data_IF_241080624061
#
_entry.id   IF_241080624061
#
_cell.length_a   1.000
_cell.length_b   1.000
_cell.length_c   1.000
_cell.angle_alpha   90.00
_cell.angle_beta   90.00
_cell.angle_gamma   90.00
#
_symmetry.space_group_name_H-M   'P 1'
#
loop_
_entity.id
_entity.type
_entity.pdbx_description
1 polymer ?
#
# COMPACT_ATOMS: atom_id res chain seq x y z
N UNK A 1 -11.97 -15.06 -21.97
CA UNK A 1 -10.80 -13.66 -21.39
C UNK A 1 -9.70 -14.23 -20.02
N UNK A 2 -8.99 -14.97 -20.21
CA UNK A 2 -8.42 -15.52 -18.93
C UNK A 2 -8.01 -13.54 -18.66
N UNK A 3 -7.84 -13.64 -17.16
CA UNK A 3 -7.58 -11.84 -16.55
C UNK A 3 -6.25 -11.59 -16.97
N UNK A 4 -5.26 -10.65 -16.68
CA UNK A 4 -4.49 -10.54 -17.47
C UNK A 4 -2.93 -11.28 -16.25
N UNK A 5 -3.65 -11.51 -15.38
CA UNK A 5 -2.88 -11.93 -13.58
C UNK A 5 -3.06 -13.89 -14.32
N UNK A 6 -2.94 -14.22 -14.63
CA UNK A 6 -3.14 -15.43 -15.47
C UNK A 6 -1.99 -15.89 -16.26
N UNK A 7 -1.88 -15.00 -17.33
CA UNK A 7 -0.81 -15.00 -18.10
C UNK A 7 0.63 -14.51 -17.55
N UNK A 8 0.51 -13.62 -16.79
CA UNK A 8 2.03 -13.21 -16.08
C UNK A 8 2.25 -13.99 -15.38
N UNK A 9 1.52 -15.23 -14.75
CA UNK A 9 1.85 -16.29 -13.38
C UNK A 9 2.47 -17.51 -14.49
N UNK A 10 2.30 -17.36 -15.92
CA UNK A 10 3.00 -18.29 -16.73
C UNK A 10 4.13 -17.98 -17.36
N UNK A 11 4.61 -16.91 -16.88
CA UNK A 11 6.01 -16.45 -17.93
C UNK A 11 7.29 -16.61 -16.39
N UNK A 12 8.06 -16.74 -16.94
CA UNK A 12 9.14 -16.96 -16.46
C UNK A 12 9.68 -15.75 -15.08
N UNK A 13 8.60 -14.98 -14.95
CA UNK A 13 9.16 -13.44 -14.26
C UNK A 13 8.62 -13.66 -13.15
N UNK A 14 9.61 -12.92 -11.70
CA UNK A 14 8.96 -13.17 -10.59
C UNK A 14 7.59 -12.38 -10.27
N UNK A 15 6.88 -12.59 -9.85
CA UNK A 15 5.86 -11.98 -9.54
C UNK A 15 6.21 -10.99 -7.74
N UNK A 16 5.80 -9.54 -7.63
CA UNK A 16 5.51 -9.06 -6.28
C UNK A 16 4.53 -8.07 -6.21
N UNK A 17 3.77 -8.59 -5.66
CA UNK A 17 2.16 -7.77 -5.34
C UNK A 17 2.05 -7.21 -4.34
N UNK A 18 2.09 -5.82 -4.18
CA UNK A 18 2.10 -4.97 -3.03
C UNK A 18 0.49 -4.56 -2.99
N UNK A 19 -0.13 -4.75 -2.04
CA UNK A 19 -1.28 -4.55 -1.82
C UNK A 19 -2.06 -4.20 -0.60
N UNK A 20 -2.01 -2.52 -0.70
CA UNK A 20 -2.82 -1.95 0.22
C UNK A 20 -4.15 -1.57 -0.15
N UNK A 21 -5.13 -2.26 -0.17
CA UNK A 21 -6.13 -1.53 -1.61
C UNK A 21 -6.79 -0.91 0.15
N UNK A 22 -7.82 0.09 -0.17
CA UNK A 22 -8.88 0.70 0.80
C UNK A 22 -10.12 0.72 -0.06
N UNK A 23 -10.23 -0.30 -1.16
CA UNK A 23 -11.12 -0.68 -1.59
C UNK A 23 -10.86 -1.25 -3.31
N UNK A 24 -11.72 -2.37 -3.34
CA UNK A 24 -11.96 -3.28 -4.78
C UNK A 24 -11.81 -4.61 -4.29
N UNK A 25 -11.27 -5.45 -5.62
CA UNK A 25 -10.96 -6.95 -4.87
C UNK A 25 -9.75 -7.46 -4.90
N UNK A 26 -9.25 -7.96 -4.15
CA UNK A 26 -8.21 -9.02 -3.86
C UNK A 26 -7.78 -9.46 -5.20
N UNK A 27 -6.34 -9.97 -5.18
CA UNK A 27 -5.95 -11.34 -6.00
C UNK A 27 -6.77 -12.29 -5.97
N UNK A 28 -7.27 -13.38 -6.24
CA UNK A 28 -7.81 -14.79 -5.84
C UNK A 28 -6.58 -15.50 -5.28
N UNK A 29 -6.70 -15.66 -4.13
CA UNK A 29 -5.49 -16.78 -3.66
C UNK A 29 -6.64 -17.53 -3.10
N UNK A 30 -5.60 -19.05 -3.64
CA UNK A 30 -6.21 -20.49 -3.05
C UNK A 30 -6.40 -20.17 -1.50
N UNK A 31 -5.94 -20.42 -0.82
CA UNK A 31 -5.61 -20.34 0.47
C UNK A 31 -6.18 -19.09 1.26
N UNK A 32 -6.74 -19.07 2.57
CA UNK A 32 -6.96 -18.70 3.29
C UNK A 32 -5.39 -17.41 3.72
N UNK A 33 -6.03 -16.43 3.66
CA UNK A 33 -4.89 -15.53 3.74
C UNK A 33 -4.63 -15.35 5.13
N UNK A 34 -3.44 -15.24 5.95
CA UNK A 34 -3.03 -14.38 7.17
C UNK A 34 -4.19 -13.03 7.51
N UNK A 35 -4.32 -13.23 8.94
CA UNK A 35 -5.10 -11.89 9.49
C UNK A 35 -3.73 -10.59 8.77
N UNK A 36 -4.75 -9.61 8.41
CA UNK A 36 -3.91 -8.56 8.18
C UNK A 36 -4.48 -7.38 7.30
N UNK A 37 -4.61 -6.03 7.28
CA UNK A 37 -5.12 -4.74 6.31
C UNK A 37 -4.31 -5.09 4.87
N UNK A 38 -2.97 -5.08 4.98
CA UNK A 38 -2.08 -5.04 3.62
C UNK A 38 -0.96 -6.21 3.52
N UNK A 39 -0.89 -6.66 2.37
CA UNK A 39 -0.31 -7.83 2.16
C UNK A 39 1.01 -7.16 1.07
N UNK A 40 1.93 -8.12 1.31
CA UNK A 40 2.39 -8.29 -0.56
C UNK A 40 2.90 -9.86 -0.56
N UNK A 41 2.65 -10.16 -1.61
CA UNK A 41 2.60 -11.45 -2.05
C UNK A 41 3.96 -11.96 -3.05
N UNK A 42 4.97 -12.25 -2.48
CA UNK A 42 5.78 -12.83 -3.31
C UNK A 42 5.85 -13.88 -4.18
N UNK A 43 5.58 -14.33 -5.72
CA UNK A 43 5.33 -15.35 -6.22
C UNK A 43 6.72 -15.72 -7.30
N UNK A 44 7.33 -16.59 -6.58
CA UNK A 44 8.71 -16.62 -7.38
C UNK A 44 8.03 -18.05 -8.95
N UNK A 45 8.70 -17.31 -9.96
CA UNK A 45 8.47 -18.55 -11.05
C UNK A 45 8.75 -19.98 -10.65
N UNK A 46 9.77 -20.43 -10.26
CA UNK A 46 10.30 -21.70 -10.26
C UNK A 46 9.84 -22.36 -8.72
N UNK A 47 8.64 -21.83 -7.81
CA UNK A 47 7.77 -22.26 -6.88
C UNK A 47 6.55 -21.74 -6.75
N UNK A 48 6.08 -21.41 -8.29
CA UNK A 48 4.47 -21.80 -8.40
C UNK A 48 3.84 -22.58 -8.56
N UNK A 49 2.60 -23.19 -8.29
CA UNK A 49 1.70 -22.21 -7.73
C UNK A 49 2.35 -21.74 -5.91
N UNK A 50 2.65 -21.65 -5.51
CA UNK A 50 3.33 -21.49 -4.07
C UNK A 50 3.50 -19.80 -4.38
N UNK A 51 3.51 -19.49 -3.17
CA UNK A 51 3.90 -17.55 -3.01
C UNK A 51 3.63 -17.86 -0.94
N UNK A 52 4.73 -16.35 -1.22
CA UNK A 52 5.29 -16.00 0.49
C UNK A 52 4.10 -14.90 0.27
N UNK A 53 3.53 -14.43 2.00
CA UNK A 53 2.39 -13.51 2.12
C UNK A 53 3.27 -13.17 3.38
N UNK A 54 3.34 -11.68 2.85
CA UNK A 54 3.84 -11.12 4.79
C UNK A 54 2.56 -9.94 4.56
N UNK A 55 2.03 -9.85 5.43
CA UNK A 55 0.58 -9.39 5.95
C UNK A 55 1.13 -8.47 7.03
N UNK A 56 0.62 -7.23 7.08
CA UNK A 56 0.22 -6.40 8.12
C UNK A 56 -0.99 -5.48 8.52
N UNK A 57 -0.68 -4.97 9.67
CA UNK A 57 -2.09 -3.80 10.05
C UNK A 57 -1.99 -2.54 9.73
N UNK A 58 -2.37 -1.66 9.73
CA UNK A 58 -2.45 -0.16 9.20
C UNK A 58 -1.32 0.67 10.42
N UNK A 59 -1.47 0.18 11.25
CA UNK A 59 -0.87 0.40 12.75
C UNK A 59 0.20 0.17 13.04
N UNK A 60 1.05 -0.72 12.18
CA UNK A 60 2.66 -1.42 12.26
C UNK A 60 3.24 -1.20 11.17
N UNK A 61 4.72 -0.63 11.23
CA UNK A 61 6.02 -0.42 10.91
C UNK A 61 5.62 -1.09 9.54
N UNK A 62 5.84 -0.37 8.46
CA UNK A 62 5.91 -1.05 6.78
C UNK A 62 7.28 -2.56 6.94
N UNK A 63 6.56 -3.52 6.85
CA UNK A 63 7.63 -4.61 6.84
C UNK A 63 8.77 -4.53 5.73
N UNK A 64 9.78 -5.26 5.93
CA UNK A 64 11.03 -5.96 4.83
C UNK A 64 10.74 -6.51 3.79
N UNK A 65 10.13 -6.58 2.95
CA UNK A 65 10.20 -7.48 1.85
C UNK A 65 11.51 -8.20 1.31
N UNK A 66 11.65 -9.07 0.77
CA UNK A 66 12.48 -9.75 0.00
C UNK A 66 11.72 -9.68 -1.56
N UNK A 67 12.62 -9.04 -2.14
CA UNK A 67 12.45 -8.43 -3.75
C UNK A 67 13.92 -9.94 -5.11
N UNK A 68 12.75 -10.83 -4.89
CA UNK A 68 13.60 -11.85 -6.12
C UNK A 68 14.45 -10.77 -7.13
N UNK A 69 15.62 -11.30 -7.40
CA UNK A 69 16.58 -10.80 -8.63
C UNK A 69 16.59 -11.52 -9.66
N UNK A 70 17.31 -11.72 -10.65
CA UNK A 70 17.72 -12.83 -11.29
C UNK A 70 17.80 -14.03 -10.49
N UNK A 71 17.62 -15.04 -11.46
CA UNK A 71 18.35 -16.30 -11.15
C UNK A 71 19.69 -16.80 -10.38
N UNK A 72 20.19 -17.11 -9.21
CA UNK A 72 21.22 -16.96 -8.79
C UNK A 72 22.11 -16.01 -8.21
N UNK A 73 20.85 -14.76 -8.41
CA UNK A 73 21.52 -13.46 -7.37
C UNK A 73 20.33 -13.61 -5.79
N UNK A 74 20.99 -13.09 -4.84
CA UNK A 74 20.33 -13.28 -3.60
C UNK A 74 19.55 -11.98 -3.56
N UNK A 75 18.10 -12.16 -2.65
CA UNK A 75 16.99 -11.19 -2.86
C UNK A 75 17.51 -9.64 -2.16
N UNK A 76 16.79 -8.69 -3.12
CA UNK A 76 16.93 -7.87 -2.57
C UNK A 76 16.26 -6.93 -1.41
N UNK A 77 16.49 -6.91 -0.25
CA UNK A 77 16.06 -6.72 1.11
C UNK A 77 15.73 -5.00 1.09
N UNK A 78 14.07 -4.72 0.96
CA UNK A 78 14.06 -3.80 0.77
C UNK A 78 12.44 -3.53 1.74
N UNK A 79 13.22 -2.39 2.80
CA UNK A 79 12.35 -1.64 3.83
C UNK A 79 11.85 -0.60 3.54
N UNK A 80 10.15 -1.23 3.33
CA UNK A 80 8.98 -0.71 2.80
C UNK A 80 9.14 0.92 3.66
N UNK A 81 9.08 0.79 4.88
CA UNK A 81 9.50 1.78 5.61
C UNK A 81 10.22 3.03 5.73
N UNK A 82 11.05 3.16 4.73
CA UNK A 82 12.12 3.95 4.47
C UNK A 82 11.04 4.71 3.08
N UNK A 83 10.45 4.25 2.76
CA UNK A 83 9.83 4.78 1.27
C UNK A 83 8.80 5.09 1.55
N UNK A 84 7.89 5.07 3.03
CA UNK A 84 6.72 6.12 3.11
C UNK A 84 7.16 7.77 3.17
N UNK A 85 5.94 8.24 2.85
CA UNK A 85 6.38 9.86 2.93
C UNK A 85 5.46 10.05 4.23
N UNK A 86 5.82 10.25 5.17
CA UNK A 86 5.00 10.79 5.92
C UNK A 86 4.49 12.17 5.58
N UNK A 87 3.05 12.26 5.57
CA UNK A 87 2.42 13.54 5.12
C UNK A 87 2.42 14.17 6.96
N UNK A 88 3.34 14.69 7.58
CA UNK A 88 3.04 15.51 8.45
C UNK A 88 2.17 16.72 8.02
N UNK A 89 0.86 16.27 8.79
CA UNK A 89 0.21 17.65 8.54
C UNK A 89 1.00 18.62 9.25
N UNK A 90 1.34 19.74 8.63
CA UNK A 90 2.29 21.16 9.19
C UNK A 90 1.18 21.36 10.21
N UNK A 91 1.18 21.72 11.71
CA UNK A 91 0.60 22.28 12.51
C UNK A 91 0.25 23.63 12.11
N UNK A 92 -1.16 23.95 11.88
CA UNK A 92 -1.71 25.07 11.84
C UNK A 92 -1.06 26.04 12.23
N UNK A 93 0.21 26.73 11.56
CA UNK A 93 0.77 28.09 12.23
C UNK A 93 -0.19 29.32 11.99
N UNK A 94 -1.26 29.79 13.61
CA UNK A 94 -1.79 30.72 13.42
C UNK A 94 -1.53 31.55 13.26
N UNK A 95 -1.02 32.58 12.19
CA UNK A 95 -0.41 33.63 11.83
C UNK A 95 -1.70 34.94 12.37
N UNK A 96 -1.04 35.64 13.22
CA UNK A 96 -1.90 37.13 13.85
C UNK A 96 -1.65 37.77 12.63
N UNK A 97 -2.72 37.71 11.47
CA UNK A 97 -2.65 38.60 10.74
C UNK A 97 -3.87 39.26 10.36
N UNK A 98 -4.55 40.18 11.44
CA UNK A 98 -6.35 40.69 11.11
C UNK A 98 -6.16 41.46 9.61
N UNK A 99 -6.10 40.99 8.73
CA UNK A 99 -6.42 41.69 7.48
C UNK A 99 -7.88 40.87 6.69
N UNK A 100 -9.09 41.48 6.69
CA UNK A 100 -10.03 40.93 6.45
C UNK A 100 -9.86 40.77 4.78
N UNK A 101 -9.33 39.67 4.70
CA UNK A 101 -9.53 39.24 2.51
C UNK A 101 -11.16 38.80 2.74
N UNK A 102 -11.77 39.82 1.62
CA UNK A 102 -13.10 39.05 1.36
C UNK A 102 -12.56 38.09 0.25
N UNK A 103 -13.24 36.79 0.59
CA UNK A 103 -12.78 35.75 -0.33
C UNK A 103 -14.51 35.35 -1.02
N UNK A 104 -14.82 36.08 -2.31
CA UNK A 104 -15.97 35.66 -2.92
C UNK A 104 -15.46 34.32 -2.95
N UNK A 105 -16.10 33.03 -2.22
CA UNK A 105 -17.08 32.03 -3.00
C UNK A 105 -18.41 31.55 -2.00
N UNK A 106 -19.24 31.10 -2.61
CA UNK A 106 -20.75 31.04 -2.06
C UNK A 106 -20.48 29.58 -1.02
N UNK A 107 -21.48 30.05 0.32
CA UNK A 107 -21.78 29.12 1.06
C UNK A 107 -22.31 27.79 0.94
N UNK A 108 -21.33 26.97 1.04
CA UNK A 108 -22.17 25.43 1.97
C UNK A 108 -21.41 25.43 3.76
N UNK A 109 -22.46 25.95 4.42
CA UNK A 109 -21.68 25.57 5.71
C UNK A 109 -22.39 24.54 6.57
N UNK A 110 -21.55 23.08 6.74
CA UNK A 110 -21.84 22.56 7.73
C UNK A 110 -20.98 22.60 8.71
N UNK A 111 -20.57 23.24 10.05
CA UNK A 111 -21.18 22.91 11.03
C UNK A 111 -20.73 21.91 12.01
N UNK A 112 -19.67 21.94 12.70
CA UNK A 112 -19.55 21.29 14.06
C UNK A 112 -19.35 19.82 14.32
N UNK A 113 -18.16 19.10 14.97
CA UNK A 113 -18.40 18.04 15.26
C UNK A 113 -16.49 17.87 15.86
N UNK A 114 -16.57 17.95 16.88
CA UNK A 114 -15.29 18.27 17.51
C UNK A 114 -14.47 16.64 17.57
N UNK A 115 -12.89 16.67 18.02
CA UNK A 115 -12.63 15.44 17.89
C UNK A 115 -12.44 15.29 19.14
N UNK A 116 -13.01 14.11 19.82
CA UNK A 116 -12.47 13.33 20.84
C UNK A 116 -11.22 12.59 20.48
#
# INVERSE_FOLDING_TARGET
MAPLVVFFLSSPTHLVELDLLRGGMRLPVVDTLPPGDYYAIVSRAKRRPKCEVYAWTLHEKLPVIPIPLKLGDADATVPLQKYSTSSTCAPATTSPSNTPLRLIHHSRRMSSGGCN
#
